data_IF_096991112390
#
_entry.id   IF_096991112390
#
_cell.length_a   1.000
_cell.length_b   1.000
_cell.length_c   1.000
_cell.angle_alpha   90.00
_cell.angle_beta   90.00
_cell.angle_gamma   90.00
#
_symmetry.space_group_name_H-M   'P 1'
#
loop_
_entity.id
_entity.type
_entity.pdbx_description
1 polymer ?
#
# COMPACT_ATOMS: atom_id res chain seq x y z
N UNK A 1 40.24 -5.75 -22.26
CA UNK A 1 39.99 -4.53 -21.07
C UNK A 1 39.34 -5.32 -20.03
N UNK A 2 40.12 -4.81 -19.19
CA UNK A 2 39.72 -5.86 -17.61
C UNK A 2 38.67 -4.62 -16.82
N UNK A 3 37.87 -5.12 -16.50
CA UNK A 3 36.75 -4.65 -16.23
C UNK A 3 36.91 -4.56 -14.74
N UNK A 4 37.29 -3.63 -13.56
CA UNK A 4 37.26 -3.57 -12.86
C UNK A 4 36.18 -3.53 -11.71
N UNK A 5 36.10 -4.79 -11.52
CA UNK A 5 34.43 -5.40 -10.32
C UNK A 5 35.26 -4.50 -9.12
N UNK A 6 34.50 -3.77 -8.61
CA UNK A 6 34.53 -3.09 -6.76
C UNK A 6 33.92 -3.83 -6.43
N UNK A 7 34.45 -4.44 -5.38
CA UNK A 7 33.91 -5.13 -4.31
C UNK A 7 33.68 -3.88 -2.84
N UNK A 8 32.34 -3.85 -3.23
CA UNK A 8 31.75 -3.25 -1.44
C UNK A 8 31.63 -4.04 -0.07
N UNK A 9 32.49 -3.99 0.49
CA UNK A 9 32.50 -4.72 1.80
C UNK A 9 32.15 -4.26 2.79
N UNK A 10 30.20 -4.52 3.54
CA UNK A 10 29.67 -4.46 4.55
C UNK A 10 29.67 -5.43 5.40
N UNK A 11 30.02 -5.11 6.37
CA UNK A 11 30.18 -5.76 7.86
C UNK A 11 28.88 -5.49 8.86
N UNK A 12 28.08 -6.26 9.40
CA UNK A 12 27.40 -5.77 10.34
C UNK A 12 26.96 -7.36 10.91
N UNK A 13 27.99 -8.09 11.81
CA UNK A 13 27.91 -8.73 13.24
C UNK A 13 28.07 -10.17 11.61
N UNK A 14 29.60 -11.40 12.52
CA UNK A 14 29.65 -12.50 11.74
C UNK A 14 29.54 -12.82 10.45
N UNK A 15 29.16 -12.61 9.67
CA UNK A 15 29.03 -12.97 8.52
C UNK A 15 29.11 -11.95 7.68
N UNK A 16 30.16 -12.21 6.65
CA UNK A 16 30.90 -11.25 5.37
C UNK A 16 29.71 -11.69 4.56
N UNK A 17 28.71 -10.75 3.86
CA UNK A 17 28.04 -11.04 2.44
C UNK A 17 29.02 -10.36 1.35
N UNK A 18 29.58 -11.45 0.17
CA UNK A 18 30.01 -10.10 -0.68
C UNK A 18 28.68 -10.36 -1.72
N UNK A 19 28.43 -8.58 -1.71
CA UNK A 19 27.40 -7.97 -3.01
C UNK A 19 28.11 -7.87 -3.88
N UNK A 20 27.95 -8.57 -5.18
CA UNK A 20 28.52 -8.53 -6.50
C UNK A 20 27.69 -7.24 -7.44
N UNK A 21 28.05 -6.45 -7.80
CA UNK A 21 27.53 -5.06 -7.92
C UNK A 21 27.93 -5.58 -9.44
N UNK A 22 26.84 -6.61 -10.60
CA UNK A 22 26.97 -6.14 -11.57
C UNK A 22 26.35 -5.43 -12.27
N UNK A 23 26.53 -4.25 -12.97
CA UNK A 23 26.12 -3.16 -13.89
C UNK A 23 25.41 -4.12 -15.06
N UNK A 24 24.22 -3.98 -15.19
CA UNK A 24 23.34 -4.78 -16.32
C UNK A 24 23.61 -4.16 -17.28
N UNK A 25 24.52 -4.78 -18.47
CA UNK A 25 24.80 -3.77 -20.00
C UNK A 25 23.59 -2.91 -20.36
N UNK A 26 23.95 -1.62 -20.83
CA UNK A 26 22.53 -1.30 -20.84
C UNK A 26 21.84 -1.20 -22.22
N UNK A 27 22.27 -2.16 -23.23
CA UNK A 27 21.70 -2.64 -24.17
C UNK A 27 20.34 -4.04 -23.47
N UNK A 28 20.95 -4.39 -22.53
CA UNK A 28 20.23 -5.74 -21.81
C UNK A 28 18.75 -4.97 -21.54
N UNK A 29 18.99 -3.74 -20.34
CA UNK A 29 18.04 -3.05 -19.85
C UNK A 29 17.50 -2.50 -20.93
N UNK A 30 17.40 -1.75 -21.97
CA UNK A 30 16.12 -1.31 -23.49
C UNK A 30 15.66 -2.43 -24.02
N UNK A 31 16.19 -3.61 -23.84
CA UNK A 31 15.37 -4.75 -24.33
C UNK A 31 14.21 -5.00 -23.55
N UNK A 32 14.74 -5.04 -22.14
CA UNK A 32 13.57 -5.40 -21.34
C UNK A 32 12.53 -5.00 -20.96
N UNK A 33 12.92 -2.99 -21.35
CA UNK A 33 12.14 -1.83 -21.55
C UNK A 33 11.01 -2.26 -22.40
N UNK A 34 11.87 -2.23 -23.91
CA UNK A 34 10.78 -2.63 -25.38
C UNK A 34 10.00 -4.01 -25.07
N UNK A 35 10.46 -5.01 -24.11
CA UNK A 35 9.57 -6.20 -24.35
C UNK A 35 8.30 -6.22 -23.23
N UNK A 36 8.72 -4.64 -22.38
CA UNK A 36 7.59 -3.94 -21.32
C UNK A 36 6.62 -3.53 -21.97
N UNK A 37 7.04 -3.12 -22.86
CA UNK A 37 5.99 -1.57 -23.80
C UNK A 37 4.98 -2.59 -24.52
N UNK A 38 5.78 -3.65 -25.22
CA UNK A 38 5.12 -4.20 -26.16
C UNK A 38 3.90 -5.33 -25.46
N UNK A 39 4.76 -6.11 -24.42
CA UNK A 39 3.52 -6.99 -23.66
C UNK A 39 2.66 -6.03 -22.94
N UNK A 40 2.49 -4.85 -22.45
CA UNK A 40 1.66 -3.74 -22.56
C UNK A 40 0.34 -3.62 -23.11
N UNK A 41 1.22 -3.10 -24.69
CA UNK A 41 0.40 -2.95 -25.87
C UNK A 41 -0.86 -4.41 -25.95
N UNK A 42 0.00 -5.39 -26.18
CA UNK A 42 -0.47 -6.91 -26.21
C UNK A 42 -1.29 -7.25 -25.04
N UNK A 43 -1.52 -6.60 -24.07
CA UNK A 43 -2.70 -6.63 -22.24
C UNK A 43 -3.49 -5.66 -22.66
N UNK A 44 -3.47 -4.59 -23.47
CA UNK A 44 -4.21 -3.98 -23.56
C UNK A 44 -5.30 -4.21 -24.75
N UNK A 45 -4.72 -4.60 -25.59
CA UNK A 45 -5.98 -5.59 -26.56
C UNK A 45 -6.51 -6.48 -26.23
N UNK A 46 -5.55 -7.67 -25.76
CA UNK A 46 -6.25 -8.82 -25.06
C UNK A 46 -7.80 -7.92 -24.20
N UNK A 47 -7.45 -7.18 -23.41
CA UNK A 47 -8.20 -6.82 -22.19
C UNK A 47 -9.30 -5.90 -22.93
N UNK A 48 -8.95 -4.94 -23.83
CA UNK A 48 -10.55 -4.57 -24.74
C UNK A 48 -11.45 -5.47 -25.76
N UNK A 49 -10.24 -6.67 -26.13
CA UNK A 49 -11.44 -7.60 -26.84
C UNK A 49 -11.89 -8.39 -25.72
N UNK A 50 -11.49 -8.75 -24.73
CA UNK A 50 -12.38 -9.58 -23.72
C UNK A 50 -13.03 -8.78 -22.29
N UNK A 51 -13.42 -7.77 -22.53
CA UNK A 51 -13.79 -6.65 -21.75
C UNK A 51 -14.74 -7.41 -20.63
N UNK A 52 -15.90 -7.77 -21.86
CA UNK A 52 -17.05 -8.65 -21.35
C UNK A 52 -16.54 -9.61 -20.35
N UNK A 53 -16.03 -10.94 -20.67
CA UNK A 53 -15.62 -11.83 -20.41
C UNK A 53 -14.71 -12.04 -19.34
N UNK A 54 -13.82 -10.48 -18.76
CA UNK A 54 -12.75 -9.89 -17.80
C UNK A 54 -13.86 -9.18 -16.96
N UNK A 55 -15.06 -8.83 -17.34
CA UNK A 55 -15.88 -8.12 -16.18
C UNK A 55 -16.95 -9.15 -15.60
N UNK A 56 -17.14 -10.53 -16.39
CA UNK A 56 -17.52 -11.77 -15.71
C UNK A 56 -16.67 -12.24 -14.90
N UNK A 57 -15.99 -12.65 -15.03
CA UNK A 57 -14.61 -13.26 -14.37
C UNK A 57 -14.89 -12.61 -13.16
N UNK A 58 -14.57 -11.22 -13.29
CA UNK A 58 -14.32 -10.35 -11.98
C UNK A 58 -15.53 -10.18 -11.09
N UNK A 59 -16.87 -10.60 -11.87
CA UNK A 59 -17.91 -10.46 -11.08
C UNK A 59 -18.21 -12.38 -10.35
N UNK A 60 -17.64 -13.03 -10.47
CA UNK A 60 -17.35 -14.29 -10.34
C UNK A 60 -16.56 -14.63 -8.97
N UNK A 61 -15.25 -14.08 -9.50
CA UNK A 61 -14.61 -13.83 -8.39
C UNK A 61 -14.93 -13.27 -7.50
N UNK A 62 -15.82 -11.98 -7.36
CA UNK A 62 -16.25 -11.35 -6.07
C UNK A 62 -17.47 -12.05 -5.82
N UNK A 63 -18.59 -12.54 -6.12
CA UNK A 63 -18.77 -13.58 -5.44
C UNK A 63 -18.17 -14.65 -4.87
N UNK A 64 -17.40 -15.29 -5.43
CA UNK A 64 -16.28 -16.47 -4.44
C UNK A 64 -15.53 -15.70 -3.47
N UNK A 65 -14.93 -14.59 -3.58
CA UNK A 65 -14.14 -14.05 -2.58
C UNK A 65 -14.67 -12.82 -2.42
N UNK A 66 -16.13 -12.24 -1.52
CA UNK A 66 -16.85 -11.25 -1.41
C UNK A 66 -15.70 -10.39 -0.01
N UNK A 67 -15.06 -10.90 0.90
CA UNK A 67 -14.11 -10.24 1.75
C UNK A 67 -12.94 -9.53 1.22
N UNK A 68 -12.37 -10.58 0.45
CA UNK A 68 -10.95 -9.51 -0.54
C UNK A 68 -11.39 -8.72 -1.54
N UNK A 69 -12.67 -8.92 -2.37
CA UNK A 69 -13.00 -7.58 -2.81
C UNK A 69 -13.14 -6.16 -1.96
N UNK A 70 -13.83 -6.89 -0.60
CA UNK A 70 -14.43 -5.26 0.18
C UNK A 70 -12.94 -4.90 0.92
N UNK A 71 -11.79 -5.73 1.00
CA UNK A 71 -10.61 -5.23 1.60
C UNK A 71 -9.85 -4.66 0.27
N UNK A 72 -9.77 -5.07 -1.09
CA UNK A 72 -9.46 -4.43 -1.99
C UNK A 72 -9.90 -2.95 -2.38
N UNK A 73 -11.08 -3.05 -1.85
CA UNK A 73 -11.95 -1.78 -2.31
C UNK A 73 -11.32 -0.69 -1.46
N UNK A 74 -11.85 -0.95 0.13
CA UNK A 74 -11.72 -0.56 1.34
C UNK A 74 -10.04 0.40 1.35
N UNK A 75 -8.74 -0.32 0.81
CA UNK A 75 -7.66 -0.19 0.62
C UNK A 75 -7.37 0.86 -0.47
N UNK A 76 -8.20 1.22 -1.40
CA UNK A 76 -8.14 1.80 -3.29
C UNK A 76 -9.05 3.16 -3.05
N UNK A 77 -10.28 2.89 -1.72
CA UNK A 77 -10.73 4.19 -1.91
C UNK A 77 -10.77 5.05 -0.47
N UNK A 78 -10.60 6.39 -0.85
CA UNK A 78 -11.33 7.19 0.67
C UNK A 78 -11.79 7.82 0.50
N UNK A 79 -13.10 8.22 1.23
CA UNK A 79 -14.27 9.30 1.20
C UNK A 79 -13.70 10.26 2.20
N UNK A 80 -14.01 11.91 1.18
CA UNK A 80 -13.08 12.60 1.97
C UNK A 80 -14.56 14.32 2.20
N UNK A 81 -14.54 14.62 3.38
CA UNK A 81 -15.63 15.66 2.77
C UNK A 81 -15.45 16.52 1.82
N UNK A 82 -14.57 16.68 0.80
CA UNK A 82 -14.32 17.24 -0.65
C UNK A 82 -14.39 15.76 -1.60
N UNK A 83 -14.70 14.92 -1.50
CA UNK A 83 -15.15 13.73 -2.21
C UNK A 83 -14.42 12.76 -1.86
N UNK A 84 -14.43 11.85 -3.43
CA UNK A 84 -13.87 10.40 -3.30
C UNK A 84 -11.80 10.52 -3.33
N UNK A 85 -11.49 10.18 -2.97
CA UNK A 85 -9.92 9.67 -3.59
C UNK A 85 -10.37 8.18 -4.24
N UNK A 86 -9.15 7.91 -5.13
CA UNK A 86 -9.09 6.76 -5.67
C UNK A 86 -7.72 6.62 -5.73
N UNK A 87 -7.56 4.72 -6.17
CA UNK A 87 -6.11 4.12 -6.42
C UNK A 87 -5.10 4.35 -5.60
N UNK A 88 -5.85 4.62 -3.96
CA UNK A 88 -4.65 4.58 -3.26
C UNK A 88 -4.19 3.07 -2.32
N UNK A 89 -2.61 3.23 -2.20
CA UNK A 89 -2.96 1.91 -1.23
C UNK A 89 -2.49 1.95 0.45
N UNK A 90 -3.34 2.15 0.64
CA UNK A 90 -3.95 2.33 2.08
C UNK A 90 -3.60 1.16 2.78
N UNK A 91 -3.15 1.24 4.46
CA UNK A 91 -3.34 -0.25 5.10
C UNK A 91 -4.46 -1.04 5.08
N UNK A 92 -3.84 -2.62 5.39
CA UNK A 92 -4.76 -3.58 4.98
C UNK A 92 -5.59 -3.61 5.88
N UNK A 93 -7.02 -3.62 5.62
CA UNK A 93 -8.45 -3.98 7.02
C UNK A 93 -7.88 -4.80 7.95
N UNK A 94 -8.03 -4.38 9.33
CA UNK A 94 -7.23 -5.59 10.19
C UNK A 94 -8.36 -6.91 10.31
N UNK A 95 -7.54 -7.90 9.91
CA UNK A 95 -8.39 -9.08 10.07
C UNK A 95 -9.30 -9.40 11.02
N UNK A 96 -8.99 -9.21 12.37
CA UNK A 96 -10.25 -9.36 13.52
C UNK A 96 -10.86 -8.12 13.14
N UNK A 97 -11.01 -7.07 12.44
CA UNK A 97 -11.97 -6.08 12.38
C UNK A 97 -11.93 -4.82 13.68
N UNK A 98 -11.03 -4.89 14.32
CA UNK A 98 -11.17 -4.25 15.26
C UNK A 98 -10.67 -3.41 15.30
N UNK A 99 -10.86 -1.85 15.85
CA UNK A 99 -10.38 -0.73 15.79
C UNK A 99 -8.87 -0.55 16.46
N UNK A 100 -7.83 0.15 15.84
CA UNK A 100 -6.85 0.17 16.07
C UNK A 100 -6.57 0.57 16.96
N UNK A 101 -7.47 1.69 17.74
CA UNK A 101 -6.72 2.41 19.27
C UNK A 101 -7.45 1.93 20.16
N UNK A 102 -8.90 1.34 20.12
CA UNK A 102 -9.62 1.04 21.23
C UNK A 102 -9.53 -0.37 21.34
N UNK A 103 -9.01 -1.42 20.47
CA UNK A 103 -9.16 -2.73 19.98
C UNK A 103 -10.63 -3.40 19.99
N UNK A 104 -11.68 -2.35 20.32
CA UNK A 104 -13.07 -3.04 20.12
C UNK A 104 -13.22 -3.49 18.84
N UNK A 105 -14.49 -4.85 18.81
CA UNK A 105 -14.33 -5.37 17.53
C UNK A 105 -15.66 -5.27 17.02
N UNK A 106 -16.58 -5.36 16.00
CA UNK A 106 -17.20 -5.38 15.67
C UNK A 106 -18.16 -4.26 15.43
N UNK A 107 -17.56 -2.92 15.26
CA UNK A 107 -17.76 -1.20 14.91
C UNK A 107 -17.32 -1.37 13.51
N UNK A 108 -18.04 -0.32 12.59
CA UNK A 108 -17.54 0.33 11.63
C UNK A 108 -16.61 0.87 11.98
N UNK A 109 -15.48 0.80 10.90
CA UNK A 109 -14.23 1.45 11.14
C UNK A 109 -13.79 2.32 9.98
N UNK A 110 -13.92 3.39 10.28
CA UNK A 110 -13.21 4.42 8.66
C UNK A 110 -11.70 4.45 9.14
N UNK A 111 -11.30 4.74 7.83
CA UNK A 111 -9.60 4.75 7.87
C UNK A 111 -9.41 6.56 7.94
N UNK A 112 -8.70 6.93 9.22
CA UNK A 112 -8.18 7.91 9.48
C UNK A 112 -7.03 8.21 8.81
N UNK A 113 -6.78 9.44 8.14
CA UNK A 113 -4.90 9.73 7.65
C UNK A 113 -4.99 11.09 8.32
N UNK A 114 -3.77 11.42 8.04
CA UNK A 114 -3.25 12.48 9.46
C UNK A 114 -2.31 12.87 8.13
N UNK A 115 -1.72 12.95 7.05
CA UNK A 115 -1.17 13.40 6.02
C UNK A 115 -1.50 13.74 4.75
N UNK A 116 -2.25 14.87 4.18
CA UNK A 116 -2.70 15.35 2.98
C UNK A 116 -1.91 14.56 1.98
N UNK A 117 -0.61 14.93 1.70
CA UNK A 117 0.47 14.77 0.87
C UNK A 117 0.59 13.23 0.45
N UNK A 118 0.48 12.44 1.73
CA UNK A 118 0.43 10.90 1.52
C UNK A 118 -0.82 10.54 2.38
N UNK A 119 -2.21 10.21 1.92
CA UNK A 119 -3.16 9.59 2.41
C UNK A 119 -3.11 8.22 2.56
N UNK A 120 -2.17 7.07 2.49
CA UNK A 120 -2.00 5.99 2.45
C UNK A 120 -1.49 5.71 3.80
N UNK A 121 -0.81 6.96 4.80
CA UNK A 121 -0.99 6.70 6.10
C UNK A 121 -1.85 7.01 6.84
N UNK A 122 -2.17 6.36 7.65
CA UNK A 122 -3.48 6.15 8.33
C UNK A 122 -3.77 5.15 9.28
N UNK A 123 -4.98 5.10 10.35
CA UNK A 123 -5.48 4.00 10.67
C UNK A 123 -6.85 3.62 10.91
N UNK A 124 -7.00 2.43 10.90
CA UNK A 124 -8.55 1.85 10.66
C UNK A 124 -9.30 1.77 12.13
N UNK A 125 -9.78 3.40 12.45
CA UNK A 125 -10.72 3.62 13.62
C UNK A 125 -11.82 2.97 13.71
N UNK A 126 -12.90 3.17 14.68
CA UNK A 126 -14.08 3.13 14.67
C UNK A 126 -14.28 4.96 14.88
N UNK A 127 -15.86 5.16 14.92
CA UNK A 127 -16.24 6.27 14.55
C UNK A 127 -16.12 7.05 16.02
N UNK A 128 -15.47 6.61 17.16
CA UNK A 128 -15.71 7.15 18.72
C UNK A 128 -14.08 7.42 18.61
N UNK A 129 -13.48 6.85 18.14
CA UNK A 129 -12.01 6.94 17.77
C UNK A 129 -11.29 8.00 16.70
N UNK A 130 -12.32 7.87 15.73
CA UNK A 130 -11.82 8.95 14.51
C UNK A 130 -12.33 10.06 14.96
N UNK A 131 -13.42 10.39 15.69
CA UNK A 131 -14.27 11.77 15.45
C UNK A 131 -13.04 12.46 17.37
N UNK A 132 -12.08 11.29 17.64
CA UNK A 132 -11.14 11.70 18.82
C UNK A 132 -9.69 12.09 18.33
N UNK A 133 -9.56 11.53 17.14
CA UNK A 133 -8.41 11.60 16.43
C UNK A 133 -8.02 12.78 15.60
N UNK A 134 -9.50 13.67 14.72
CA UNK A 134 -9.53 14.31 13.89
C UNK A 134 -9.77 15.60 15.16
N UNK A 135 -10.06 15.05 16.03
CA UNK A 135 -9.94 16.63 17.02
C UNK A 135 -8.56 16.98 17.76
N UNK A 136 -7.96 15.70 17.74
CA UNK A 136 -6.57 15.58 18.42
C UNK A 136 -5.49 16.43 17.30
N UNK A 137 -5.48 15.89 15.98
CA UNK A 137 -5.07 16.42 14.74
C UNK A 137 -5.31 17.88 14.47
N UNK A 138 -6.54 18.49 14.96
CA UNK A 138 -6.67 20.06 15.41
C UNK A 138 -6.09 20.21 16.68
N UNK A 139 -5.83 19.80 17.41
CA UNK A 139 -5.37 20.57 19.15
C UNK A 139 -4.61 19.52 19.63
N UNK A 140 -3.29 20.05 19.73
CA UNK A 140 -1.84 19.45 20.38
C UNK A 140 -2.22 18.73 21.46
N UNK A 141 -3.22 18.31 22.25
CA UNK A 141 -3.51 18.24 23.45
C UNK A 141 -4.16 17.05 23.65
N UNK A 142 -4.27 15.71 23.04
CA UNK A 142 -4.51 14.26 23.85
C UNK A 142 -4.23 13.62 23.14
N UNK A 143 -3.94 12.19 23.71
CA UNK A 143 -3.57 10.87 23.41
C UNK A 143 -1.94 10.48 22.91
N UNK A 144 -0.91 10.22 24.11
CA UNK A 144 0.25 9.49 23.77
C UNK A 144 -0.01 8.33 22.80
N UNK A 145 -0.99 7.77 23.13
CA UNK A 145 -1.39 6.09 22.43
C UNK A 145 -1.25 6.50 20.88
N UNK A 146 -1.83 7.81 20.77
CA UNK A 146 -2.26 8.02 18.94
C UNK A 146 -1.29 8.72 18.39
N UNK A 147 -0.31 9.30 19.37
CA UNK A 147 0.79 9.64 18.91
C UNK A 147 2.23 8.66 18.61
N UNK A 148 1.98 7.46 19.52
CA UNK A 148 2.41 6.08 19.58
C UNK A 148 2.43 5.26 17.87
N UNK A 149 1.25 5.19 17.65
CA UNK A 149 1.04 4.38 16.83
C UNK A 149 1.23 5.29 15.53
N UNK A 150 0.92 6.75 14.94
CA UNK A 150 1.86 7.38 14.07
C UNK A 150 3.16 7.16 13.96
N UNK A 151 4.25 7.03 15.04
CA UNK A 151 5.61 7.01 14.88
C UNK A 151 5.55 5.13 14.77
N UNK A 152 4.97 4.44 15.15
CA UNK A 152 5.44 3.31 14.72
C UNK A 152 4.98 2.78 13.29
N UNK A 153 3.65 3.29 12.49
CA UNK A 153 3.43 3.34 11.34
C UNK A 153 4.80 4.12 10.15
N UNK A 154 5.13 5.57 10.82
CA UNK A 154 6.13 5.94 9.96
C UNK A 154 7.03 5.12 10.03
N UNK A 155 7.84 4.64 11.10
CA UNK A 155 8.84 4.19 10.95
C UNK A 155 9.13 2.53 10.32
N UNK A 156 8.09 2.01 10.25
CA UNK A 156 7.62 0.41 9.47
C UNK A 156 7.64 0.65 8.07
N UNK A 157 7.48 1.90 7.52
CA UNK A 157 7.47 2.00 5.96
C UNK A 157 8.95 2.79 5.36
N UNK A 158 10.07 2.58 5.56
CA UNK A 158 11.31 2.43 5.40
C UNK A 158 11.60 1.27 4.99
#
# INVERSE_FOLDING_TARGET
>A
MKVGDKAVKWTTGKTTTIMVETELPKGRIEAILKNAGQRRAQMRHYYNNNLDACRERRRQWIKDHPEADRDSHRRRILGTSSGRLTGLDKRTYPSNAACELCHHVGRQLGYHHWNDENPNLGLWLCTRCHNVAEAADDDTSILSRYYQLKEEVETCTR
#
